data_IF_449525001630
#
_entry.id   IF_449525001630
#
_cell.length_a   1.000
_cell.length_b   1.000
_cell.length_c   1.000
_cell.angle_alpha   90.00
_cell.angle_beta   90.00
_cell.angle_gamma   90.00
#
_symmetry.space_group_name_H-M   'P 1'
#
loop_
_entity.id
_entity.type
_entity.pdbx_description
1 polymer ?
#
# COMPACT_ATOMS: atom_id res chain seq x y z
N UNK A 1 47.81 -5.29 2.48
CA UNK A 1 47.04 -4.54 2.90
C UNK A 1 45.75 -4.23 2.18
N UNK A 2 45.48 -3.50 0.72
CA UNK A 2 44.54 -3.74 -0.09
C UNK A 2 43.60 -5.17 -0.81
N UNK A 3 44.64 -6.00 -0.65
CA UNK A 3 44.11 -7.44 -0.48
C UNK A 3 43.67 -8.32 0.37
N UNK A 4 44.28 -7.73 1.34
CA UNK A 4 43.54 -8.34 3.17
C UNK A 4 42.08 -7.60 3.20
N UNK A 5 41.88 -6.41 2.89
CA UNK A 5 40.50 -5.62 3.01
C UNK A 5 39.41 -6.12 2.08
N UNK A 6 40.23 -6.68 0.76
CA UNK A 6 38.94 -7.10 -0.31
C UNK A 6 38.38 -8.48 0.66
N UNK A 7 39.48 -9.25 0.87
CA UNK A 7 39.06 -10.68 1.45
C UNK A 7 38.10 -10.51 2.54
N UNK A 8 38.36 -9.49 3.45
CA UNK A 8 37.27 -9.24 4.39
C UNK A 8 36.23 -8.98 4.32
N UNK A 9 35.92 -8.06 3.13
CA UNK A 9 34.74 -7.86 2.46
C UNK A 9 34.13 -8.45 2.22
N UNK A 10 34.92 -9.87 1.24
CA UNK A 10 34.13 -10.65 0.62
C UNK A 10 33.58 -12.04 1.73
N UNK A 11 34.59 -12.15 2.60
CA UNK A 11 33.33 -12.76 3.72
C UNK A 11 32.66 -12.25 4.51
N UNK A 12 32.29 -11.33 4.77
CA UNK A 12 31.87 -10.64 5.59
C UNK A 12 30.04 -10.50 4.15
N UNK A 13 30.57 -10.41 3.04
CA UNK A 13 29.68 -10.87 2.14
C UNK A 13 28.71 -12.17 2.32
N UNK A 14 29.94 -12.16 2.14
CA UNK A 14 29.47 -14.23 1.81
C UNK A 14 28.51 -14.78 3.36
N UNK A 15 29.27 -14.05 4.44
CA UNK A 15 28.47 -14.12 5.84
C UNK A 15 27.06 -13.85 5.75
N UNK A 16 26.61 -12.49 5.53
CA UNK A 16 25.31 -11.97 5.40
C UNK A 16 24.76 -12.55 4.70
N UNK A 17 24.98 -13.11 3.16
CA UNK A 17 24.59 -13.78 2.28
C UNK A 17 23.89 -15.45 2.92
N UNK A 18 24.89 -16.17 3.56
CA UNK A 18 24.44 -17.51 4.69
C UNK A 18 23.39 -17.30 5.32
N UNK A 19 23.13 -15.99 6.16
CA UNK A 19 22.59 -15.37 7.16
C UNK A 19 21.17 -15.44 6.48
N UNK A 20 21.12 -14.39 5.50
CA UNK A 20 19.52 -14.31 4.61
C UNK A 20 19.31 -15.66 4.25
N UNK A 21 19.85 -16.57 3.47
CA UNK A 21 19.80 -17.61 3.10
C UNK A 21 19.15 -18.89 4.05
N UNK A 22 19.89 -18.69 5.41
CA UNK A 22 19.02 -19.00 6.72
C UNK A 22 17.86 -18.98 7.26
N UNK A 23 17.63 -17.46 7.04
CA UNK A 23 16.31 -17.18 7.26
C UNK A 23 15.03 -17.59 6.37
N UNK A 24 15.50 -17.07 4.92
CA UNK A 24 14.34 -17.76 3.92
C UNK A 24 14.60 -19.25 4.04
N UNK A 25 15.03 -20.18 4.53
CA UNK A 25 14.62 -21.69 4.41
C UNK A 25 13.99 -21.51 5.57
N UNK A 26 14.20 -20.86 6.89
CA UNK A 26 13.34 -20.88 7.54
C UNK A 26 11.78 -20.32 7.10
N UNK A 27 11.89 -19.16 6.99
CA UNK A 27 10.68 -18.72 6.43
C UNK A 27 9.88 -19.69 5.71
N UNK A 28 10.70 -20.46 4.40
CA UNK A 28 9.99 -21.24 3.38
C UNK A 28 9.52 -22.80 4.08
N UNK A 29 9.84 -22.63 5.34
CA UNK A 29 9.79 -24.38 5.70
C UNK A 29 8.54 -24.08 6.99
N UNK A 30 8.74 -22.81 7.88
CA UNK A 30 7.71 -21.97 8.48
C UNK A 30 6.46 -21.66 7.87
N UNK A 31 6.34 -21.34 6.33
CA UNK A 31 5.36 -21.22 5.27
C UNK A 31 4.83 -22.73 5.05
N UNK A 32 5.81 -23.59 4.54
CA UNK A 32 5.16 -25.08 4.35
C UNK A 32 4.69 -25.91 5.46
N UNK A 33 4.83 -25.80 6.19
CA UNK A 33 4.78 -26.37 7.65
C UNK A 33 2.97 -26.04 8.19
N UNK A 34 2.67 -24.38 7.70
CA UNK A 34 1.77 -23.56 7.90
C UNK A 34 0.76 -24.10 7.07
N UNK A 35 1.23 -24.74 5.77
CA UNK A 35 0.39 -25.15 4.66
C UNK A 35 0.08 -26.05 4.71
N UNK A 36 0.73 -27.47 5.48
CA UNK A 36 0.33 -28.78 5.71
C UNK A 36 -0.19 -28.86 7.04
N UNK A 37 -0.84 -27.97 7.75
CA UNK A 37 -1.51 -27.59 8.75
C UNK A 37 -2.90 -27.35 8.50
N UNK A 38 -3.03 -26.64 7.23
CA UNK A 38 -4.31 -26.71 6.95
C UNK A 38 -5.08 -27.38 5.97
N UNK A 39 -4.24 -28.54 5.66
CA UNK A 39 -4.63 -30.04 4.91
C UNK A 39 -5.29 -30.68 6.13
N UNK A 40 -5.26 -30.67 7.44
CA UNK A 40 -5.63 -31.61 8.38
C UNK A 40 -7.15 -31.75 9.38
N UNK A 41 -7.94 -30.44 8.42
CA UNK A 41 -9.14 -30.60 9.38
C UNK A 41 -10.31 -30.68 7.78
N UNK A 42 -10.74 -32.27 7.63
CA UNK A 42 -11.91 -32.85 6.67
C UNK A 42 -12.75 -32.74 8.33
N UNK A 43 -13.79 -31.86 7.55
CA UNK A 43 -14.86 -31.64 8.27
C UNK A 43 -16.00 -30.69 8.86
N UNK A 44 -15.88 -29.40 8.19
CA UNK A 44 -16.68 -28.63 8.60
C UNK A 44 -17.71 -28.48 7.69
N UNK A 45 -17.46 -27.73 6.30
CA UNK A 45 -17.96 -27.51 5.43
C UNK A 45 -17.79 -28.39 3.88
N UNK A 46 -18.97 -28.31 3.01
CA UNK A 46 -18.78 -28.71 1.68
C UNK A 46 -17.58 -28.12 0.67
N UNK A 47 -17.29 -28.42 -0.28
CA UNK A 47 -16.24 -28.00 -0.83
C UNK A 47 -16.59 -26.65 -1.46
N UNK A 48 -18.34 -26.91 -2.40
CA UNK A 48 -18.98 -25.53 -2.69
C UNK A 48 -19.66 -25.25 -2.04
N UNK A 49 -19.97 -25.24 -0.57
CA UNK A 49 -20.32 -23.93 0.25
C UNK A 49 -19.25 -22.88 0.94
N UNK A 50 -17.67 -23.38 0.66
CA UNK A 50 -16.19 -23.18 0.87
C UNK A 50 -16.36 -22.23 0.06
N UNK A 51 -16.66 -22.64 -1.66
CA UNK A 51 -15.89 -21.67 -2.17
C UNK A 51 -17.05 -20.43 -2.79
N UNK A 52 -18.41 -20.55 -2.25
CA UNK A 52 -19.63 -19.86 -1.89
C UNK A 52 -19.34 -18.83 -0.68
N UNK A 53 -18.79 -18.81 0.05
CA UNK A 53 -18.78 -18.10 0.81
C UNK A 53 -16.90 -17.45 0.76
N UNK A 54 -16.65 -18.08 0.11
CA UNK A 54 -15.15 -17.05 -0.31
C UNK A 54 -15.62 -15.77 -1.28
N UNK A 55 -16.61 -16.35 -2.13
CA UNK A 55 -17.24 -15.29 -3.35
C UNK A 55 -17.89 -14.44 -2.71
N UNK A 56 -18.82 -14.57 -1.45
CA UNK A 56 -19.34 -13.72 -0.80
C UNK A 56 -18.50 -13.08 -0.27
N UNK A 57 -17.49 -13.26 0.96
CA UNK A 57 -16.50 -12.37 1.31
C UNK A 57 -16.23 -11.40 0.04
N UNK A 58 -15.49 -11.96 -0.85
CA UNK A 58 -14.67 -10.86 -1.83
C UNK A 58 -15.40 -9.70 -2.03
N UNK A 59 -16.68 -10.50 -2.94
CA UNK A 59 -17.98 -9.25 -2.94
C UNK A 59 -18.14 -8.05 -1.77
N UNK A 60 -18.41 -8.63 -0.42
CA UNK A 60 -18.10 -8.18 0.77
C UNK A 60 -17.60 -7.18 0.67
N UNK A 61 -16.44 -7.46 1.29
CA UNK A 61 -14.84 -6.54 0.72
C UNK A 61 -14.63 -5.93 -0.64
N UNK A 62 -15.50 -6.03 -1.86
CA UNK A 62 -15.53 -5.14 -2.68
C UNK A 62 -16.44 -3.85 -2.51
N UNK A 63 -18.00 -4.82 -1.37
CA UNK A 63 -18.86 -3.50 -1.50
C UNK A 63 -18.78 -2.43 -0.37
N UNK A 64 -17.50 -2.65 0.63
CA UNK A 64 -17.13 -2.04 1.88
C UNK A 64 -15.97 -1.18 1.32
N UNK A 65 -15.11 -1.52 0.11
CA UNK A 65 -14.14 -0.57 -0.04
C UNK A 65 -14.56 0.68 -1.13
N UNK A 66 -15.37 0.20 -1.55
CA UNK A 66 -16.78 0.69 -2.46
C UNK A 66 -17.24 1.97 -1.53
N UNK A 67 -17.76 2.06 -0.29
CA UNK A 67 -18.36 2.42 0.65
C UNK A 67 -17.51 3.24 1.36
N UNK A 68 -16.47 2.61 1.65
CA UNK A 68 -14.89 3.68 2.18
C UNK A 68 -14.83 4.71 1.72
N UNK A 69 -14.73 4.16 0.07
CA UNK A 69 -14.30 5.29 -1.13
C UNK A 69 -15.47 6.58 -1.33
N UNK A 70 -16.90 6.53 -0.98
CA UNK A 70 -17.84 7.12 -1.07
C UNK A 70 -17.33 7.93 0.46
N UNK A 71 -17.24 7.29 1.54
CA UNK A 71 -17.34 8.10 2.69
C UNK A 71 -16.15 9.01 2.69
N UNK A 72 -14.85 8.63 2.48
CA UNK A 72 -13.45 9.97 2.31
C UNK A 72 -13.78 10.77 1.17
N UNK A 73 -14.68 10.49 0.20
CA UNK A 73 -14.77 11.65 -0.79
C UNK A 73 -15.83 12.84 -0.26
N UNK A 74 -17.16 12.22 0.17
CA UNK A 74 -17.59 13.15 1.26
C UNK A 74 -17.29 13.90 1.92
N UNK A 75 -15.90 13.46 3.16
CA UNK A 75 -15.19 13.81 3.82
C UNK A 75 -14.30 14.77 3.46
N UNK A 76 -13.55 14.71 1.99
CA UNK A 76 -13.09 15.19 1.29
C UNK A 76 -13.33 16.46 1.03
N UNK A 77 -14.89 16.42 0.83
CA UNK A 77 -15.49 17.91 0.34
C UNK A 77 -15.72 18.69 1.46
N UNK A 78 -16.76 17.68 2.15
CA UNK A 78 -16.95 18.47 3.94
C UNK A 78 -15.38 19.21 4.48
N UNK A 79 -14.62 18.82 4.49
CA UNK A 79 -12.81 19.60 4.80
C UNK A 79 -12.80 20.45 3.86
N UNK A 80 -12.75 20.36 2.34
CA UNK A 80 -12.78 21.79 1.31
C UNK A 80 -13.63 22.70 1.72
N UNK A 81 -14.67 22.57 2.00
CA UNK A 81 -15.90 23.44 2.07
C UNK A 81 -15.23 24.18 3.64
N UNK A 82 -15.04 23.55 4.21
CA UNK A 82 -14.74 23.82 5.90
C UNK A 82 -13.17 24.56 5.91
N UNK A 83 -12.32 24.45 5.29
CA UNK A 83 -11.25 25.06 5.14
C UNK A 83 -11.11 26.31 4.28
N UNK A 84 -11.79 26.08 2.73
CA UNK A 84 -12.10 27.35 1.69
C UNK A 84 -13.10 28.30 2.76
N UNK A 85 -14.03 28.02 2.61
CA UNK A 85 -15.06 28.94 3.23
C UNK A 85 -15.69 29.86 1.94
N UNK A 86 -16.43 30.71 2.43
CA UNK A 86 -17.18 31.54 1.11
C UNK A 86 -16.07 32.46 0.69
N UNK A 87 -16.29 32.46 -0.53
CA UNK A 87 -15.53 33.84 -1.39
C UNK A 87 -16.00 34.78 -0.79
N UNK A 88 -14.29 35.86 -0.56
CA UNK A 88 -14.88 37.26 -0.38
C UNK A 88 -15.29 37.81 -1.20
N UNK A 89 -16.42 38.83 -0.76
CA UNK A 89 -16.84 39.80 -1.49
C UNK A 89 -15.86 41.26 -2.71
N UNK A 90 -15.93 40.99 -3.59
CA UNK A 90 -15.35 41.45 -4.29
C UNK A 90 -15.79 43.01 -5.15
N UNK A 91 -17.12 42.77 -5.46
CA UNK A 91 -18.32 43.43 -6.24
C UNK A 91 -18.09 44.96 -5.44
N UNK A 92 -18.63 44.86 -4.12
CA UNK A 92 -19.02 45.91 -3.23
C UNK A 92 -17.38 46.47 -2.59
N UNK A 93 -16.52 45.87 -2.64
CA UNK A 93 -15.25 46.30 -2.03
C UNK A 93 -14.14 47.42 -2.38
N UNK A 94 -14.15 48.39 -1.42
CA UNK A 94 -13.22 49.39 -2.18
C UNK A 94 -11.89 49.20 -2.61
N UNK A 95 -11.19 50.02 -3.01
CA UNK A 95 -9.74 49.83 -3.67
C UNK A 95 -8.63 49.19 -2.35
N UNK A 96 -9.00 49.96 -0.63
CA UNK A 96 -8.30 49.50 0.08
C UNK A 96 -8.52 47.60 0.86
N UNK A 97 -10.08 47.80 0.50
CA UNK A 97 -10.28 46.25 0.84
C UNK A 97 -9.95 45.20 0.04
N UNK A 98 -10.20 45.47 -1.11
CA UNK A 98 -9.40 45.16 -2.28
C UNK A 98 -7.66 44.77 -2.31
N UNK A 99 -6.72 45.59 -1.62
CA UNK A 99 -5.52 45.55 -1.69
C UNK A 99 -5.10 44.48 -0.35
N UNK A 100 -6.16 44.46 0.77
CA UNK A 100 -5.87 43.58 1.67
C UNK A 100 -6.43 42.23 1.71
N UNK A 101 -8.05 42.01 0.75
CA UNK A 101 -7.75 41.02 0.29
C UNK A 101 -7.08 40.15 -0.41
N UNK A 102 -6.48 40.84 -1.29
CA UNK A 102 -5.13 40.10 -2.39
C UNK A 102 -3.96 39.62 -1.65
N UNK A 103 -3.55 40.78 -0.43
CA UNK A 103 -2.34 40.52 0.52
C UNK A 103 -2.69 39.27 1.14
N UNK A 104 -3.79 39.18 1.87
CA UNK A 104 -4.47 37.89 2.49
C UNK A 104 -4.04 36.56 1.68
N UNK A 105 -4.91 36.98 0.81
CA UNK A 105 -4.44 35.38 0.25
C UNK A 105 -3.43 35.16 -0.50
N UNK A 106 -2.54 36.48 -0.80
CA UNK A 106 -1.10 35.59 -1.51
C UNK A 106 -0.29 35.03 0.02
N UNK A 107 -0.29 35.93 0.89
CA UNK A 107 0.07 35.54 2.26
C UNK A 107 0.04 33.52 2.95
N UNK A 108 -1.49 33.34 2.69
CA UNK A 108 -2.41 32.41 2.90
C UNK A 108 -1.34 30.96 2.00
N UNK A 109 -1.45 31.58 0.50
CA UNK A 109 -1.22 30.78 -0.31
C UNK A 109 0.08 30.51 -0.22
N UNK A 110 1.39 30.86 -0.24
CA UNK A 110 2.31 31.15 0.24
C UNK A 110 2.66 30.30 1.70
N UNK A 111 1.83 30.14 2.81
CA UNK A 111 1.61 29.52 3.75
C UNK A 111 1.39 27.88 3.74
N UNK A 112 0.06 27.83 2.83
CA UNK A 112 -0.13 26.83 2.35
C UNK A 112 0.58 25.94 1.53
N UNK A 113 1.12 26.53 0.54
CA UNK A 113 2.14 25.98 -0.54
C UNK A 113 3.89 24.85 0.55
N UNK A 114 3.97 25.69 1.77
CA UNK A 114 5.11 25.25 2.56
C UNK A 114 4.38 24.01 3.66
N UNK A 115 3.36 24.00 4.00
CA UNK A 115 2.64 22.65 4.74
C UNK A 115 2.21 21.83 3.61
N UNK A 116 2.08 21.96 2.17
CA UNK A 116 2.15 21.43 1.38
C UNK A 116 3.69 20.28 0.80
N UNK A 117 4.73 21.34 0.79
CA UNK A 117 5.96 21.02 0.34
C UNK A 117 6.37 19.81 1.43
N UNK A 118 6.47 19.98 3.02
CA UNK A 118 6.57 19.39 4.18
C UNK A 118 5.72 18.21 4.24
N UNK A 119 4.67 18.10 4.06
CA UNK A 119 3.42 16.81 3.45
C UNK A 119 4.20 15.79 2.19
N UNK A 120 4.45 16.54 1.30
CA UNK A 120 5.01 15.89 -0.14
C UNK A 120 6.56 15.56 0.14
N UNK A 121 6.95 15.64 0.94
CA UNK A 121 8.51 15.00 1.21
C UNK A 121 8.46 13.94 2.21
N UNK A 122 7.38 14.25 2.98
CA UNK A 122 6.82 12.93 3.96
C UNK A 122 6.56 11.88 3.42
N UNK A 123 5.87 12.34 2.35
CA UNK A 123 5.01 10.96 1.45
C UNK A 123 5.61 10.78 0.78
N UNK A 124 6.92 11.16 0.42
CA UNK A 124 7.96 10.79 -0.58
C UNK A 124 9.17 9.87 0.29
N UNK A 125 9.25 10.11 1.22
CA UNK A 125 10.35 9.19 2.30
C UNK A 125 9.69 8.44 2.61
N UNK A 126 8.37 8.44 3.21
CA UNK A 126 7.12 6.82 3.22
C UNK A 126 6.88 5.74 2.10
N UNK A 127 7.05 6.32 1.05
CA UNK A 127 7.31 5.56 -0.41
C UNK A 127 8.02 4.88 -0.57
N UNK A 128 9.45 5.77 -0.32
CA UNK A 128 10.61 4.54 -0.67
C UNK A 128 10.64 3.78 0.48
N UNK A 129 10.61 4.01 1.76
CA UNK A 129 10.72 3.02 3.14
C UNK A 129 9.43 1.83 2.55
N UNK A 130 8.29 1.97 2.13
CA UNK A 130 7.15 0.95 1.75
C UNK A 130 8.27 0.13 0.32
N UNK A 131 8.73 1.46 -0.25
CA UNK A 131 9.80 0.24 -1.60
C UNK A 131 10.33 -0.30 -1.03
N UNK A 132 11.19 0.04 -0.15
CA UNK A 132 12.50 -0.77 0.28
C UNK A 132 11.67 -2.24 1.33
N UNK A 133 11.28 -2.20 2.00
CA UNK A 133 10.71 -2.84 3.23
C UNK A 133 9.79 -4.27 2.09
N UNK A 134 9.20 -3.99 1.25
CA UNK A 134 8.82 -4.63 -0.17
C UNK A 134 9.47 -5.43 -0.92
N UNK A 135 10.75 -4.91 -1.44
CA UNK A 135 11.74 -5.40 -1.54
C UNK A 135 12.27 -6.70 -0.35
N UNK A 136 12.26 -5.85 0.98
CA UNK A 136 12.75 -7.40 1.87
C UNK A 136 11.89 -8.20 1.81
N UNK A 137 10.65 -8.01 2.03
CA UNK A 137 9.86 -8.98 2.14
C UNK A 137 9.63 -9.81 1.05
N UNK A 138 9.98 -9.48 -0.23
CA UNK A 138 9.94 -10.29 -1.70
C UNK A 138 11.39 -11.05 -1.58
N UNK A 139 12.50 -10.54 -1.28
CA UNK A 139 13.25 -11.50 -0.95
C UNK A 139 13.50 -12.51 0.04
N UNK A 140 12.85 -12.43 1.49
CA UNK A 140 12.57 -13.50 2.04
C UNK A 140 11.92 -14.55 1.94
N UNK A 141 10.78 -13.94 0.97
CA UNK A 141 9.46 -15.03 0.87
C UNK A 141 10.09 -15.88 -0.90
N UNK A 142 11.27 -15.80 -0.98
CA UNK A 142 11.30 -16.46 -2.24
C UNK A 142 10.56 -15.69 -3.75
N UNK A 143 11.63 -15.07 -4.71
CA UNK A 143 10.83 -14.52 -5.99
C UNK A 143 9.60 -15.12 -6.12
N UNK A 144 8.28 -14.73 -6.07
CA UNK A 144 7.11 -15.29 -6.44
C UNK A 144 7.17 -15.99 -7.73
N UNK A 145 7.78 -16.98 -8.72
CA UNK A 145 7.47 -17.46 -9.90
C UNK A 145 6.39 -17.53 -9.95
N UNK A 146 5.59 -16.76 -10.55
CA UNK A 146 4.31 -16.87 -11.29
C UNK A 146 4.20 -18.00 -11.75
N UNK A 147 3.49 -19.71 -11.70
CA UNK A 147 3.61 -20.73 -12.31
C UNK A 147 2.69 -20.78 -13.84
N UNK A 148 3.68 -21.00 -14.78
CA UNK A 148 2.85 -21.32 -16.40
C UNK A 148 1.11 -21.33 -16.09
N UNK A 149 0.47 -21.05 -16.91
CA UNK A 149 -0.96 -21.36 -16.18
C UNK A 149 -1.11 -22.17 -17.24
N UNK A 150 -1.98 -23.27 -16.76
CA UNK A 150 -2.54 -24.12 -18.02
C UNK A 150 -3.76 -23.96 -18.85
N UNK A 151 -3.77 -24.17 -19.79
CA UNK A 151 -5.09 -23.90 -20.67
C UNK A 151 -6.11 -24.59 -20.27
N UNK A 152 -7.16 -23.96 -19.50
CA UNK A 152 -8.47 -24.57 -19.23
C UNK A 152 -9.70 -24.16 -19.96
N UNK A 153 -10.14 -25.33 -20.23
CA UNK A 153 -11.57 -25.54 -20.84
C UNK A 153 -12.52 -24.06 -20.79
N UNK A 154 -13.12 -23.43 -21.57
CA UNK A 154 -14.19 -22.21 -21.35
C UNK A 154 -15.45 -22.78 -21.26
N UNK A 155 -16.01 -24.13 -21.30
CA UNK A 155 -17.32 -24.54 -21.30
C UNK A 155 -17.36 -25.12 -19.53
N UNK A 156 -16.61 -25.53 -18.76
CA UNK A 156 -16.72 -26.31 -17.21
C UNK A 156 -16.90 -24.82 -16.46
N UNK A 157 -17.85 -24.16 -16.20
CA UNK A 157 -18.69 -23.15 -15.30
C UNK A 157 -19.64 -24.42 -14.78
N UNK A 158 -18.49 -25.39 -14.08
CA UNK A 158 -19.42 -25.82 -13.26
C UNK A 158 -19.82 -25.44 -12.20
N UNK A 159 -19.26 -24.09 -11.63
CA UNK A 159 -19.21 -23.46 -10.67
C UNK A 159 -20.23 -21.90 -10.69
N UNK A 160 -21.55 -21.72 -11.55
CA UNK A 160 -22.55 -21.21 -11.92
C UNK A 160 -23.34 -21.60 -10.70
#
# INVERSE_FOLDING_TARGET
>A
MADDEKKRLDEAKKAKQAEIDRKRAEVRKRMEEASKAKKAKKGFMTPERKKKLRLLLRKKAAEELKKEQERKAAERRRIIEERCGRPKNIEDANEAALTSIITGYHQRIAKLEEEKYDHEMEVARRALEISDLNSQVNDLRGKFVKPTLKKVSKYENKFA
#
